data_IF_895032647766
#
_entry.id   IF_895032647766
#
_cell.length_a   1.000
_cell.length_b   1.000
_cell.length_c   1.000
_cell.angle_alpha   90.00
_cell.angle_beta   90.00
_cell.angle_gamma   90.00
#
_symmetry.space_group_name_H-M   'P 1'
#
loop_
_entity.id
_entity.type
_entity.pdbx_description
1 polymer ?
#
# COMPACT_ATOMS: atom_id res chain seq x y z
N UNK A 1 16.87 -4.16 -8.83
CA UNK A 1 16.35 -4.53 -7.59
C UNK A 1 14.92 -3.82 -8.14
N UNK A 2 13.56 -4.48 -7.70
CA UNK A 2 12.40 -4.08 -7.75
C UNK A 2 12.15 -2.78 -6.48
N UNK A 3 11.38 -1.50 -7.23
CA UNK A 3 11.02 -0.44 -6.24
C UNK A 3 9.22 -1.07 -6.21
N UNK A 4 9.37 -1.04 -5.01
CA UNK A 4 7.59 -1.53 -4.13
C UNK A 4 7.17 0.11 -3.34
N UNK A 5 6.00 -0.04 -4.00
CA UNK A 5 5.18 1.36 -3.54
C UNK A 5 4.31 0.62 -2.22
N UNK A 6 4.80 1.48 -0.96
CA UNK A 6 4.38 1.01 0.40
C UNK A 6 3.86 2.31 0.63
N UNK A 7 2.58 1.83 0.81
CA UNK A 7 1.19 2.61 1.56
C UNK A 7 0.41 2.58 3.36
N UNK A 8 1.02 1.67 3.79
CA UNK A 8 0.67 1.46 4.74
C UNK A 8 1.93 1.37 6.49
N UNK A 9 1.79 0.23 7.04
CA UNK A 9 2.93 0.49 8.56
C UNK A 9 4.50 0.00 8.01
N UNK A 10 4.94 -0.35 6.63
CA UNK A 10 6.32 -0.84 5.86
C UNK A 10 7.09 0.57 5.48
N UNK A 11 6.32 2.16 5.71
CA UNK A 11 6.95 3.03 5.29
C UNK A 11 7.52 3.20 6.71
N UNK A 12 8.46 4.39 6.58
CA UNK A 12 9.09 4.92 7.27
C UNK A 12 8.58 5.36 8.51
N UNK A 13 9.10 5.29 10.01
CA UNK A 13 8.62 5.52 10.91
C UNK A 13 7.32 4.45 11.32
N UNK A 14 6.99 3.42 10.51
CA UNK A 14 5.73 3.16 10.48
C UNK A 14 6.66 0.95 11.44
N UNK A 15 5.47 0.29 12.05
CA UNK A 15 5.74 -0.54 12.71
C UNK A 15 6.54 -1.87 12.13
N UNK A 16 6.30 -1.70 10.52
CA UNK A 16 6.72 -2.86 9.86
C UNK A 16 8.20 -2.67 9.07
N UNK A 17 8.74 -1.11 8.89
CA UNK A 17 10.13 -0.69 8.63
C UNK A 17 10.65 -1.39 8.48
N UNK A 18 10.95 -2.47 9.54
CA UNK A 18 12.35 -3.38 9.91
C UNK A 18 12.19 -4.20 9.08
N UNK A 19 11.08 -4.71 8.39
CA UNK A 19 10.86 -5.87 7.50
C UNK A 19 11.59 -5.39 6.07
N UNK A 20 11.74 -4.27 5.38
CA UNK A 20 12.57 -3.85 4.84
C UNK A 20 14.32 -3.95 4.71
N UNK A 21 14.87 -4.48 5.86
CA UNK A 21 16.00 -4.91 6.50
C UNK A 21 17.09 -3.81 5.32
N UNK A 22 16.28 -2.41 5.66
CA UNK A 22 17.34 -1.10 5.33
C UNK A 22 17.10 -0.77 3.88
N UNK A 23 16.32 -1.54 3.43
CA UNK A 23 16.10 -0.94 1.66
C UNK A 23 16.38 0.14 1.58
N UNK A 24 17.34 0.70 0.26
CA UNK A 24 17.30 2.29 0.22
C UNK A 24 15.43 2.97 0.03
N UNK A 25 15.63 4.28 0.29
CA UNK A 25 14.63 4.66 0.35
C UNK A 25 14.65 5.45 -0.97
N UNK A 26 13.43 5.07 -1.88
CA UNK A 26 13.50 6.00 -3.42
C UNK A 26 12.73 7.09 -3.56
N UNK A 27 11.88 7.43 -2.61
CA UNK A 27 11.19 9.20 -3.15
C UNK A 27 10.33 8.31 -2.46
N UNK A 28 9.04 9.58 -1.76
CA UNK A 28 7.79 9.68 -1.71
C UNK A 28 7.36 10.23 -3.57
N UNK A 29 5.63 9.35 -3.55
CA UNK A 29 4.98 8.91 -4.84
C UNK A 29 3.55 8.84 -4.46
N UNK A 30 3.19 9.25 -5.49
CA UNK A 30 1.23 8.77 -5.59
C UNK A 30 1.34 8.31 -6.94
N UNK A 31 0.28 7.27 -6.43
CA UNK A 31 -0.52 6.65 -7.56
C UNK A 31 -1.20 7.55 -8.56
N UNK A 32 -1.49 6.59 -9.78
CA UNK A 32 -2.17 7.23 -10.89
C UNK A 32 -3.62 7.28 -10.51
N UNK A 33 -4.39 8.38 -10.82
CA UNK A 33 -5.94 7.92 -10.50
C UNK A 33 -6.59 6.88 -10.31
N UNK A 34 -6.77 5.95 -10.28
CA UNK A 34 -6.80 4.78 -10.71
C UNK A 34 -7.46 4.13 -9.87
N UNK A 35 -7.18 3.91 -8.70
CA UNK A 35 -7.17 3.62 -7.40
C UNK A 35 -8.29 3.64 -6.64
N UNK A 36 -9.11 3.24 -5.58
CA UNK A 36 -9.41 3.24 -4.47
C UNK A 36 -8.99 2.89 -3.25
N UNK A 37 -9.18 3.30 -2.30
CA UNK A 37 -7.75 3.08 -1.07
C UNK A 37 -9.15 2.50 0.27
N UNK A 38 -8.50 1.47 1.09
CA UNK A 38 -9.48 1.17 2.22
C UNK A 38 -8.61 0.44 3.34
N UNK A 39 -9.31 0.31 4.18
CA UNK A 39 -9.04 0.22 5.45
C UNK A 39 -9.55 -1.19 5.49
N UNK A 40 -8.49 -2.43 5.67
CA UNK A 40 -8.94 -3.77 5.95
C UNK A 40 -8.40 -3.98 7.50
N UNK A 41 -9.68 -3.98 8.58
CA UNK A 41 -9.75 -3.82 9.50
C UNK A 41 -8.96 -2.90 10.64
N UNK A 42 -9.21 -1.97 10.03
CA UNK A 42 -8.30 -1.05 10.88
C UNK A 42 -6.57 -0.84 11.26
N UNK A 43 -6.14 -2.15 10.62
CA UNK A 43 -4.67 -2.61 11.00
C UNK A 43 -3.88 -2.41 9.33
N UNK A 44 -4.33 -2.56 8.61
CA UNK A 44 -3.64 -1.99 7.06
C UNK A 44 -4.59 -1.97 5.69
N UNK A 45 -4.05 -0.60 4.94
CA UNK A 45 -4.86 -0.42 4.09
C UNK A 45 -4.14 -1.52 2.54
N UNK A 46 -5.65 -1.53 1.98
CA UNK A 46 -5.15 -2.22 0.54
C UNK A 46 -5.72 -1.04 -0.74
N UNK A 47 -5.14 -1.03 -1.67
CA UNK A 47 -5.23 -0.88 -2.99
C UNK A 47 -6.44 -1.66 -3.68
N UNK A 48 -7.36 -0.80 -4.64
CA UNK A 48 -8.89 -1.72 -5.91
C UNK A 48 -8.19 -0.68 -6.81
N UNK A 49 -8.24 -1.39 -8.11
CA UNK A 49 -8.14 -0.78 -9.32
C UNK A 49 -9.91 -0.45 -9.50
N UNK A 50 -9.71 0.55 -10.25
CA UNK A 50 -11.26 0.81 -10.32
C UNK A 50 -11.51 1.71 -11.87
N UNK A 51 -12.57 1.43 -13.05
CA UNK A 51 -12.44 2.22 -13.76
C UNK A 51 -12.97 3.38 -13.45
N UNK A 52 -13.79 3.83 -12.47
CA UNK A 52 -14.30 5.36 -12.03
C UNK A 52 -13.79 5.41 -10.73
N UNK A 53 -13.75 7.11 -10.10
CA UNK A 53 -13.62 7.05 -8.70
C UNK A 53 -12.50 7.00 -8.06
N UNK A 54 -11.18 6.64 -8.89
CA UNK A 54 -9.96 6.08 -8.20
C UNK A 54 -9.27 7.84 -7.94
N UNK A 55 -8.68 7.88 -7.32
CA UNK A 55 -7.92 9.02 -6.82
C UNK A 55 -6.09 8.79 -6.36
N UNK A 56 -5.42 9.66 -6.85
CA UNK A 56 -3.80 9.70 -6.46
C UNK A 56 -3.44 9.54 -4.58
N UNK A 57 -3.06 8.15 -4.30
CA UNK A 57 -2.88 7.52 -3.17
C UNK A 57 -1.31 7.95 -2.87
N UNK A 58 -1.42 8.82 -1.61
CA UNK A 58 -0.19 8.61 -1.22
C UNK A 58 1.28 7.65 -0.77
N UNK A 59 2.05 7.47 -0.86
CA UNK A 59 3.00 6.35 -0.46
C UNK A 59 4.12 6.51 -0.38
N UNK A 60 5.27 5.84 -0.29
CA UNK A 60 6.75 5.89 -0.13
C UNK A 60 7.19 4.60 -1.19
N UNK A 61 8.61 4.75 -1.62
CA UNK A 61 9.07 4.02 -2.82
C UNK A 61 10.69 3.12 -1.95
N UNK A 62 10.80 2.02 -2.08
CA UNK A 62 11.92 1.76 -1.81
C UNK A 62 11.89 0.58 -2.79
N UNK A 63 13.39 0.47 -2.79
CA UNK A 63 14.27 -0.33 -3.44
C UNK A 63 14.88 -1.72 -2.70
N UNK A 64 13.55 -2.74 -3.18
CA UNK A 64 13.61 -3.92 -2.10
C UNK A 64 14.56 -4.98 -2.69
N UNK A 65 15.22 -5.89 -2.28
CA UNK A 65 16.14 -6.91 -2.50
C UNK A 65 14.94 -7.46 -2.81
N UNK A 66 14.63 -8.73 -3.99
CA UNK A 66 13.80 -9.74 -4.26
C UNK A 66 13.53 -10.98 -3.29
N UNK A 67 14.81 -11.12 -2.78
CA UNK A 67 15.29 -12.16 -1.79
C UNK A 67 14.32 -11.43 -0.13
N UNK A 68 14.59 -10.27 0.20
CA UNK A 68 14.04 -9.75 1.62
C UNK A 68 12.42 -9.41 1.14
N UNK A 69 12.04 -9.48 -0.25
CA UNK A 69 10.53 -9.03 -0.56
C UNK A 69 9.56 -10.69 -0.16
N UNK A 70 10.49 -11.69 -0.99
CA UNK A 70 10.38 -13.35 -0.85
C UNK A 70 10.45 -13.41 0.66
N UNK A 71 11.76 -13.44 1.34
CA UNK A 71 11.67 -14.18 2.91
C UNK A 71 10.88 -13.00 3.80
N UNK A 72 10.73 -11.60 4.00
CA UNK A 72 10.66 -11.19 5.29
C UNK A 72 8.65 -10.25 4.34
N UNK A 73 8.75 -9.54 3.16
CA UNK A 73 7.09 -9.07 3.67
C UNK A 73 6.31 -9.78 2.82
N UNK A 74 6.60 -10.67 1.63
CA UNK A 74 4.98 -11.49 1.67
C UNK A 74 4.69 -12.77 2.55
N UNK A 75 5.69 -13.03 3.21
CA UNK A 75 5.25 -13.87 4.64
C UNK A 75 4.53 -13.39 5.22
N UNK A 76 5.06 -11.67 5.94
CA UNK A 76 4.39 -11.21 7.19
C UNK A 76 3.23 -10.25 6.30
N UNK A 77 2.63 -10.17 4.80
CA UNK A 77 1.30 -9.77 4.60
C UNK A 77 0.22 -10.80 5.18
N UNK A 78 -0.49 -9.84 5.13
CA UNK A 78 -2.13 -10.77 5.51
C UNK A 78 -2.83 -11.41 4.40
N UNK A 79 -3.26 -12.51 4.11
CA UNK A 79 -3.83 -13.49 3.09
C UNK A 79 -5.27 -12.66 2.43
N UNK A 80 -5.47 -11.16 3.14
CA UNK A 80 -6.27 -10.24 2.54
C UNK A 80 -5.77 -9.73 1.25
N UNK A 81 -4.71 -10.07 0.97
CA UNK A 81 -3.58 -8.63 0.52
C UNK A 81 -2.95 -9.80 -0.44
N UNK A 82 -2.53 -8.92 -2.01
CA UNK A 82 -1.74 -9.76 -2.94
C UNK A 82 -0.70 -9.16 -3.69
N UNK A 83 0.18 -9.12 -3.43
CA UNK A 83 1.48 -8.41 -4.57
C UNK A 83 0.47 -8.55 -5.96
N UNK A 84 0.69 -6.96 -6.26
CA UNK A 84 0.26 -6.79 -7.51
C UNK A 84 1.02 -5.87 -7.96
N UNK A 85 0.97 -5.29 -9.44
CA UNK A 85 1.87 -3.82 -10.60
C UNK A 85 0.76 -2.90 -10.45
N UNK A 86 0.96 -1.82 -9.92
CA UNK A 86 0.17 -0.42 -9.97
C UNK A 86 1.03 0.30 -10.54
N UNK A 87 0.12 1.54 -11.54
CA UNK A 87 0.50 2.46 -12.15
C UNK A 87 1.25 3.71 -10.84
N UNK A 88 1.93 4.66 -11.02
CA UNK A 88 2.33 5.62 -10.52
C UNK A 88 1.78 6.96 -11.16
N UNK A 89 1.81 8.28 -10.70
CA UNK A 89 1.07 9.59 -11.22
C UNK A 89 2.18 9.52 -12.52
N UNK A 90 3.23 9.42 -12.47
CA UNK A 90 4.42 9.75 -13.34
C UNK A 90 4.16 8.46 -14.43
N UNK A 91 3.36 7.21 -14.39
CA UNK A 91 3.34 6.60 -15.34
C UNK A 91 4.44 5.54 -15.13
N UNK A 92 5.20 5.57 -14.33
CA UNK A 92 6.42 4.33 -13.98
C UNK A 92 5.08 3.20 -13.36
N UNK A 93 5.35 2.06 -13.70
CA UNK A 93 4.80 0.61 -12.89
C UNK A 93 5.80 0.16 -12.02
N UNK A 94 5.02 0.24 -11.08
CA UNK A 94 5.96 -0.84 -9.29
C UNK A 94 5.13 -1.85 -8.67
N UNK A 95 5.61 -2.14 -7.86
CA UNK A 95 5.26 -3.37 -7.01
C UNK A 95 4.25 -2.53 -6.23
N UNK A 96 3.59 -3.45 -5.59
CA UNK A 96 2.52 -2.80 -4.52
C UNK A 96 1.80 -3.77 -3.94
N UNK A 97 1.36 -3.82 -2.37
CA UNK A 97 0.17 -4.85 -1.88
C UNK A 97 -1.30 -4.32 -2.86
N UNK A 98 -1.96 -5.25 -2.75
CA UNK A 98 -3.39 -4.72 -3.41
C UNK A 98 -4.31 -5.62 -2.64
N UNK A 99 -5.52 -5.28 -2.19
CA UNK A 99 -6.35 -5.83 -1.84
C UNK A 99 -6.92 -7.11 -3.00
N UNK A 100 -7.03 -8.15 -1.61
CA UNK A 100 -7.73 -9.86 -3.07
C UNK A 100 -9.29 -9.21 -3.31
N UNK A 101 -9.92 -10.15 -4.61
CA UNK A 101 -10.88 -10.07 -4.62
C UNK A 101 -12.18 -10.19 -3.74
N UNK A 102 -11.95 -11.50 -3.24
CA UNK A 102 -13.03 -11.61 -2.34
C UNK A 102 -13.04 -10.98 -1.28
N UNK A 103 -11.93 -9.97 -0.50
CA UNK A 103 -11.43 -8.86 0.52
C UNK A 103 -12.78 -7.66 0.48
N UNK A 104 -13.11 -7.81 -0.61
CA UNK A 104 -14.48 -6.59 -1.28
C UNK A 104 -15.12 -6.74 -0.77
N UNK A 105 -15.64 -8.16 -0.50
CA UNK A 105 -16.68 -8.58 0.59
C UNK A 105 -16.64 -8.53 1.90
N UNK A 106 -15.60 -8.13 2.66
CA UNK A 106 -15.37 -7.92 4.15
C UNK A 106 -16.27 -7.03 4.37
N UNK A 107 -17.02 -7.42 5.74
CA UNK A 107 -17.91 -6.71 6.38
C UNK A 107 -16.87 -5.46 7.06
N UNK A 108 -15.79 -5.95 7.11
CA UNK A 108 -15.21 -4.47 7.85
C UNK A 108 -13.96 -3.74 6.87
N UNK A 109 -14.52 -3.79 6.26
CA UNK A 109 -13.77 -2.90 4.75
C UNK A 109 -14.51 -1.97 5.30
N UNK A 110 -12.82 -0.52 4.93
CA UNK A 110 -13.57 0.82 5.30
C UNK A 110 -13.04 1.23 4.16
N UNK A 111 -13.89 2.27 3.17
CA UNK A 111 -13.13 2.91 2.28
C UNK A 111 -13.34 4.05 2.50
N UNK A 112 -11.56 4.52 2.82
CA UNK A 112 -11.11 5.78 3.16
C UNK A 112 -10.32 6.79 1.93
N UNK A 113 -10.73 6.09 0.87
CA UNK A 113 -9.90 6.76 -0.38
C UNK A 113 -9.88 8.95 -0.46
N UNK A 114 -11.08 9.16 0.42
CA UNK A 114 -10.91 10.66 0.17
C UNK A 114 -9.79 10.85 1.10
N UNK A 115 -9.12 10.28 1.81
CA UNK A 115 -8.39 10.35 3.01
C UNK A 115 -6.85 10.68 2.43
N UNK A 116 -6.91 9.81 1.39
CA UNK A 116 -5.89 9.70 -0.05
C UNK A 116 -4.50 8.78 0.82
N UNK A 117 -4.09 9.13 1.80
CA UNK A 117 -3.15 8.46 2.29
C UNK A 117 -3.31 8.00 3.86
N UNK A 118 -2.52 6.54 4.21
CA UNK A 118 -2.99 6.13 5.41
C UNK A 118 -2.45 6.57 6.78
N UNK A 119 -1.80 7.42 6.17
CA UNK A 119 -1.10 8.58 7.65
C UNK A 119 -2.42 9.76 8.14
N UNK A 120 -2.97 9.73 7.26
CA UNK A 120 -3.99 11.19 7.39
C UNK A 120 -5.58 10.19 7.98
N UNK A 121 -5.40 8.75 7.44
CA UNK A 121 -7.13 7.99 8.06
C UNK A 121 -6.88 7.83 9.32
N UNK A 122 -5.32 7.27 9.82
CA UNK A 122 -4.67 7.25 10.86
C UNK A 122 -4.83 8.15 11.95
N UNK A 123 -4.53 9.54 11.51
CA UNK A 123 -4.56 10.70 12.19
C UNK A 123 -5.78 10.81 12.65
N UNK A 124 -7.16 11.00 11.55
CA UNK A 124 -8.56 11.09 11.80
C UNK A 124 -9.15 9.78 13.19
N UNK A 125 -8.40 8.81 12.96
CA UNK A 125 -8.88 7.89 14.05
C UNK A 125 -8.36 7.91 15.24
N UNK A 126 -7.30 8.59 15.90
CA UNK A 126 -6.80 8.90 16.91
C UNK A 126 -7.64 10.44 17.41
N UNK A 127 -7.84 11.28 16.60
CA UNK A 127 -8.78 12.47 16.62
C UNK A 127 -9.73 12.45 17.24
#
# INVERSE_FOLDING_TARGET
MPLIFLNGGAMRGGPLNYLLEGAPFAGEAKTAAQYRFYSVDDRFPGLHPVAYGGVPISGELFDVPMEVLRNRLLPAKSPKLELGVIALDDNRSVLSMMLRRPTLSDPELVDITDFGSWQSYREELAG
#
